data_IF_665564562550
#
_entry.id   IF_665564562550
#
_cell.length_a   1.000
_cell.length_b   1.000
_cell.length_c   1.000
_cell.angle_alpha   90.00
_cell.angle_beta   90.00
_cell.angle_gamma   90.00
#
_symmetry.space_group_name_H-M   'P 1'
#
loop_
_entity.id
_entity.type
_entity.pdbx_description
1 polymer ?
#
# COMPACT_ATOMS: atom_id res chain seq x y z
N UNK A 1 -10.71 -44.70 -22.54
CA UNK A 1 -10.28 -44.09 -20.91
C UNK A 1 -10.98 -43.56 -20.36
N UNK A 2 -11.52 -43.50 -19.19
CA UNK A 2 -12.61 -42.82 -18.55
C UNK A 2 -12.53 -41.48 -18.42
N UNK A 3 -13.10 -41.10 -18.64
CA UNK A 3 -13.59 -39.20 -18.59
C UNK A 3 -12.98 -39.18 -17.01
N UNK A 4 -12.14 -37.17 -17.44
CA UNK A 4 -12.16 -36.73 -16.24
C UNK A 4 -13.31 -36.62 -14.99
N UNK A 5 -14.30 -36.74 -15.23
CA UNK A 5 -15.50 -36.74 -14.41
C UNK A 5 -15.44 -38.26 -13.90
N UNK A 6 -15.70 -38.91 -14.99
CA UNK A 6 -15.81 -40.63 -14.21
C UNK A 6 -14.72 -41.01 -13.13
N UNK A 7 -13.57 -40.44 -13.31
CA UNK A 7 -12.27 -40.68 -12.27
C UNK A 7 -12.74 -39.87 -11.20
N UNK A 8 -13.09 -38.54 -11.06
CA UNK A 8 -13.54 -37.91 -10.06
C UNK A 8 -14.89 -38.65 -9.46
N UNK A 9 -15.64 -39.10 -10.03
CA UNK A 9 -16.41 -39.04 -9.29
C UNK A 9 -16.39 -40.81 -8.57
N UNK A 10 -15.04 -41.45 -9.21
CA UNK A 10 -14.84 -43.09 -8.47
C UNK A 10 -14.14 -42.63 -7.46
N UNK A 11 -13.51 -41.03 -7.32
CA UNK A 11 -12.27 -40.95 -6.15
C UNK A 11 -13.72 -40.45 -5.26
N UNK A 12 -14.05 -39.96 -5.27
CA UNK A 12 -15.51 -39.57 -4.02
C UNK A 12 -16.24 -41.14 -3.58
N UNK A 13 -16.38 -41.72 -4.57
CA UNK A 13 -17.00 -42.98 -4.02
C UNK A 13 -16.69 -43.91 -3.25
N UNK A 14 -15.29 -43.88 -3.39
CA UNK A 14 -13.99 -44.80 -2.69
C UNK A 14 -13.53 -44.21 -1.36
N UNK A 15 -13.68 -42.24 -1.38
CA UNK A 15 -14.04 -41.84 -0.29
C UNK A 15 -14.96 -42.37 0.96
N UNK A 16 -16.27 -42.37 0.18
CA UNK A 16 -17.24 -42.76 0.87
C UNK A 16 -17.05 -44.16 1.64
N UNK A 17 -16.51 -44.91 0.85
CA UNK A 17 -16.58 -46.33 1.01
C UNK A 17 -15.37 -46.42 2.63
N UNK A 18 -14.37 -45.97 1.94
CA UNK A 18 -13.43 -45.58 3.32
C UNK A 18 -13.59 -45.55 4.34
N UNK A 19 -14.69 -44.12 4.53
CA UNK A 19 -15.11 -43.94 5.34
C UNK A 19 -16.70 -45.27 6.38
N UNK A 20 -16.99 -45.39 5.75
CA UNK A 20 -17.73 -46.70 5.82
C UNK A 20 -17.40 -48.10 6.67
N UNK A 21 -16.02 -48.47 6.14
CA UNK A 21 -15.07 -49.36 6.33
C UNK A 21 -14.40 -49.37 7.74
N UNK A 22 -14.61 -47.75 8.08
CA UNK A 22 -13.72 -47.38 9.55
C UNK A 22 -14.90 -47.35 10.58
N UNK A 23 -16.05 -47.20 10.13
CA UNK A 23 -17.20 -46.68 11.34
C UNK A 23 -18.33 -47.91 11.85
N UNK A 24 -17.55 -49.22 10.79
CA UNK A 24 -18.52 -50.54 10.83
C UNK A 24 -17.98 -51.44 12.26
N UNK A 25 -18.31 -51.57 13.34
CA UNK A 25 -18.37 -51.87 14.75
C UNK A 25 -18.01 -53.91 14.21
N UNK A 26 -18.64 -54.34 13.14
CA UNK A 26 -18.41 -55.77 13.00
C UNK A 26 -17.03 -56.38 12.65
N UNK A 27 -16.25 -55.34 12.10
CA UNK A 27 -14.98 -56.07 11.45
C UNK A 27 -13.50 -56.20 12.03
N UNK A 28 -13.20 -56.96 12.58
CA UNK A 28 -11.89 -57.16 13.03
C UNK A 28 -10.16 -56.08 12.86
N UNK A 29 -9.46 -55.46 12.98
CA UNK A 29 -8.30 -54.49 13.36
C UNK A 29 -8.12 -55.66 11.40
N UNK A 30 -7.42 -56.87 11.48
CA UNK A 30 -6.97 -57.39 10.44
C UNK A 30 -7.69 -57.01 9.03
N UNK A 31 -9.06 -57.32 8.97
CA UNK A 31 -9.62 -57.11 7.91
C UNK A 31 -10.00 -55.67 7.40
N UNK A 32 -9.87 -55.05 8.27
CA UNK A 32 -9.96 -53.21 7.99
C UNK A 32 -8.58 -53.52 7.21
N UNK A 33 -8.08 -53.43 7.31
CA UNK A 33 -6.77 -53.26 7.15
C UNK A 33 -6.49 -53.84 5.63
N UNK A 34 -6.96 -54.73 5.30
CA UNK A 34 -6.91 -55.77 4.35
C UNK A 34 -7.51 -54.63 3.14
N UNK A 35 -8.85 -54.37 3.63
CA UNK A 35 -9.42 -53.82 3.02
C UNK A 35 -9.13 -52.17 2.37
N UNK A 36 -8.55 -51.56 3.50
CA UNK A 36 -7.69 -49.84 3.39
C UNK A 36 -7.27 -50.14 2.22
N UNK A 37 -5.70 -51.67 2.27
CA UNK A 37 -4.83 -51.69 1.08
C UNK A 37 -5.50 -51.91 -0.40
N UNK A 38 -6.52 -52.70 -0.61
CA UNK A 38 -7.07 -52.83 -1.82
C UNK A 38 -7.80 -51.25 -2.12
N UNK A 39 -8.11 -50.60 -0.94
CA UNK A 39 -9.15 -48.88 -1.63
C UNK A 39 -7.95 -48.13 -1.70
N UNK A 40 -6.72 -48.29 -1.39
CA UNK A 40 -5.48 -47.20 -1.83
C UNK A 40 -4.70 -47.28 -2.96
N UNK A 41 -4.88 -48.81 -3.51
CA UNK A 41 -4.58 -49.55 -4.82
C UNK A 41 -5.35 -48.65 -6.13
N UNK A 42 -6.44 -48.84 -5.25
CA UNK A 42 -7.96 -48.24 -6.74
C UNK A 42 -7.60 -46.40 -6.70
N UNK A 43 -7.96 -45.64 -5.31
CA UNK A 43 -7.57 -44.38 -5.24
C UNK A 43 -6.11 -44.03 -5.95
N UNK A 44 -4.83 -44.87 -6.25
CA UNK A 44 -3.38 -43.97 -6.83
C UNK A 44 -4.03 -44.32 -8.75
N UNK A 45 -4.55 -45.68 -9.01
CA UNK A 45 -4.68 -45.71 -9.99
C UNK A 45 -5.38 -44.80 -10.41
N UNK A 46 -6.75 -44.13 -9.86
CA UNK A 46 -7.53 -42.69 -10.50
C UNK A 46 -6.83 -41.72 -10.26
N UNK A 47 -5.94 -41.56 -9.57
CA UNK A 47 -5.52 -39.95 -9.49
C UNK A 47 -4.27 -40.20 -10.87
N UNK A 48 -3.74 -41.16 -10.56
CA UNK A 48 -2.32 -40.85 -11.91
C UNK A 48 -3.41 -41.00 -13.37
N UNK A 49 -4.96 -41.07 -13.60
CA UNK A 49 -5.45 -41.36 -14.53
C UNK A 49 -5.93 -39.58 -14.75
N UNK A 50 -6.08 -38.86 -14.23
CA UNK A 50 -6.51 -37.83 -14.01
C UNK A 50 -4.93 -36.88 -14.23
N UNK A 51 -3.71 -37.31 -13.94
CA UNK A 51 -2.46 -36.75 -14.28
C UNK A 51 -2.45 -36.73 -15.75
N UNK A 52 -2.58 -37.69 -16.59
CA UNK A 52 -1.96 -38.54 -17.68
C UNK A 52 -3.33 -37.30 -18.46
N UNK A 53 -4.79 -37.06 -18.06
CA UNK A 53 -5.66 -36.13 -18.75
C UNK A 53 -4.93 -34.40 -18.63
N UNK A 54 -4.24 -34.38 -18.00
CA UNK A 54 -3.57 -32.87 -17.49
C UNK A 54 -2.33 -32.40 -18.62
N UNK A 55 -1.62 -34.10 -18.46
CA UNK A 55 -0.45 -33.70 -19.34
C UNK A 55 -0.64 -33.66 -20.94
N UNK A 56 -1.75 -34.13 -21.08
CA UNK A 56 -2.54 -34.59 -22.80
C UNK A 56 -2.90 -32.98 -23.16
N UNK A 57 -3.63 -32.80 -22.07
CA UNK A 57 -4.43 -31.10 -22.69
C UNK A 57 -3.13 -29.66 -22.61
N UNK A 58 -2.24 -29.75 -21.74
CA UNK A 58 -0.88 -28.80 -21.50
C UNK A 58 -0.32 -29.32 -23.39
N UNK A 59 -0.23 -30.31 -23.77
CA UNK A 59 0.61 -31.03 -24.94
C UNK A 59 -0.45 -30.88 -26.26
N UNK A 60 -1.29 -31.04 -25.97
CA UNK A 60 -2.24 -30.17 -26.95
C UNK A 60 -2.57 -28.67 -27.29
N UNK A 61 -2.16 -27.72 -26.19
CA UNK A 61 -2.02 -26.63 -26.26
C UNK A 61 -1.07 -26.15 -26.38
N UNK A 62 -0.02 -26.26 -26.48
CA UNK A 62 2.02 -26.10 -26.76
C UNK A 62 1.46 -26.15 -28.46
N UNK A 63 0.70 -27.25 -29.06
CA UNK A 63 0.85 -27.22 -30.25
C UNK A 63 0.04 -26.62 -30.72
N UNK A 64 -1.05 -26.07 -30.51
CA UNK A 64 -1.81 -25.32 -31.31
C UNK A 64 -0.99 -23.43 -31.51
N UNK A 65 -0.61 -23.61 -30.40
CA UNK A 65 0.05 -21.76 -30.46
C UNK A 65 1.24 -21.84 -31.42
N UNK A 66 1.88 -23.06 -31.52
CA UNK A 66 3.36 -22.87 -33.05
C UNK A 66 2.54 -22.44 -34.22
N UNK A 67 1.62 -22.73 -34.71
CA UNK A 67 1.30 -22.84 -36.06
C UNK A 67 0.50 -21.60 -36.38
N UNK A 68 0.52 -20.50 -35.84
CA UNK A 68 -0.66 -18.97 -35.96
C UNK A 68 0.46 -17.79 -36.33
N UNK A 69 1.64 -18.22 -36.78
CA UNK A 69 2.74 -17.00 -36.46
C UNK A 69 3.93 -16.94 -37.94
N UNK A 70 3.00 -17.09 -38.96
CA UNK A 70 3.67 -16.86 -39.93
C UNK A 70 2.88 -15.64 -41.00
N UNK A 71 3.18 -14.87 -41.42
CA UNK A 71 3.44 -13.92 -42.60
C UNK A 71 1.71 -13.33 -42.81
N UNK A 72 2.12 -11.74 -42.91
CA UNK A 72 1.03 -10.43 -43.22
C UNK A 72 0.87 -10.38 -44.53
N UNK A 73 0.25 -8.98 -44.75
CA UNK A 73 -0.78 -8.13 -44.67
C UNK A 73 -1.73 -7.56 -46.12
N UNK A 74 -2.89 -7.58 -45.32
CA UNK A 74 -3.57 -6.28 -46.03
C UNK A 74 -4.69 -6.85 -47.16
N UNK A 75 -6.41 -5.99 -47.35
CA UNK A 75 -7.27 -5.68 -48.17
C UNK A 75 -7.72 -5.86 -49.70
N UNK A 76 -9.18 -5.99 -49.77
CA UNK A 76 -9.44 -6.01 -51.14
C UNK A 76 -10.50 -6.96 -51.54
N UNK A 77 -11.70 -6.89 -51.74
CA UNK A 77 -13.20 -7.28 -52.06
C UNK A 77 -13.15 -7.64 -53.67
N UNK A 78 -14.13 -8.83 -54.43
CA UNK A 78 -15.21 -8.29 -55.25
C UNK A 78 -16.05 -9.75 -55.57
N UNK A 79 -17.11 -9.89 -55.57
CA UNK A 79 -18.34 -10.55 -56.07
C UNK A 79 -18.41 -11.79 -57.09
N UNK A 80 -19.09 -12.77 -57.18
CA UNK A 80 -20.43 -12.80 -57.32
C UNK A 80 -21.20 -13.86 -58.21
N UNK A 81 -22.10 -14.18 -57.20
CA UNK A 81 -23.43 -14.92 -57.62
C UNK A 81 -23.96 -15.89 -58.75
N UNK A 82 -24.33 -16.73 -58.55
CA UNK A 82 -25.58 -17.03 -59.20
C UNK A 82 -26.45 -18.49 -59.02
N UNK A 83 -28.01 -18.42 -58.12
CA UNK A 83 -28.53 -19.42 -57.90
C UNK A 83 -29.65 -19.25 -56.60
N UNK A 84 -30.61 -17.96 -57.03
CA UNK A 84 -31.67 -17.68 -56.46
C UNK A 84 -32.92 -18.89 -56.64
N UNK A 85 -33.13 -19.56 -55.97
CA UNK A 85 -34.76 -20.15 -55.90
C UNK A 85 -35.50 -19.99 -54.39
N UNK A 86 -36.59 -18.73 -55.05
CA UNK A 86 -37.44 -18.55 -54.28
C UNK A 86 -37.48 -18.14 -52.82
N UNK A 87 -37.91 -17.48 -52.06
CA UNK A 87 -37.85 -17.13 -50.52
C UNK A 87 -39.23 -17.70 -50.41
N UNK A 88 -39.35 -18.79 -49.11
CA UNK A 88 -40.16 -18.75 -48.16
C UNK A 88 -39.94 -18.86 -46.61
N UNK A 89 -39.33 -18.49 -45.94
CA UNK A 89 -39.02 -18.61 -44.82
C UNK A 89 -39.57 -19.58 -43.98
N UNK A 90 -40.65 -20.36 -44.20
CA UNK A 90 -41.65 -20.82 -43.64
C UNK A 90 -41.99 -22.05 -43.78
N UNK A 91 -40.82 -23.06 -44.19
CA UNK A 91 -41.13 -24.40 -44.50
C UNK A 91 -40.79 -25.46 -43.04
N UNK A 92 -41.96 -25.20 -42.60
CA UNK A 92 -42.13 -26.50 -41.23
C UNK A 92 -42.24 -28.05 -41.91
N UNK A 93 -41.00 -28.44 -41.13
CA UNK A 93 -41.09 -29.97 -40.78
C UNK A 93 -42.25 -30.86 -40.94
N UNK A 94 -42.96 -31.82 -41.83
CA UNK A 94 -44.44 -32.11 -41.71
C UNK A 94 -44.23 -33.04 -40.68
N UNK A 95 -43.25 -33.81 -40.06
CA UNK A 95 -43.21 -34.47 -38.65
C UNK A 95 -43.57 -33.61 -37.45
N UNK A 96 -43.35 -32.22 -37.47
CA UNK A 96 -43.37 -31.46 -36.47
C UNK A 96 -44.82 -30.90 -36.50
N UNK A 97 -45.33 -30.55 -37.68
CA UNK A 97 -46.67 -29.58 -37.52
C UNK A 97 -47.59 -30.84 -37.32
N UNK A 98 -48.13 -32.37 -37.21
CA UNK A 98 -48.29 -33.94 -37.08
C UNK A 98 -48.04 -33.86 -35.26
N UNK A 99 -47.05 -33.20 -34.57
CA UNK A 99 -46.70 -33.66 -33.23
C UNK A 99 -47.11 -32.10 -32.46
N UNK A 100 -47.46 -31.41 -32.97
CA UNK A 100 -48.36 -29.49 -32.49
C UNK A 100 -49.96 -29.92 -33.11
N UNK A 101 -50.45 -30.54 -33.78
CA UNK A 101 -51.55 -31.23 -33.61
C UNK A 101 -51.99 -32.37 -32.88
N UNK A 102 -51.24 -33.27 -32.09
CA UNK A 102 -51.11 -34.34 -31.03
C UNK A 102 -50.99 -33.61 -30.16
N UNK A 103 -50.21 -32.46 -29.48
CA UNK A 103 -50.05 -31.56 -28.27
C UNK A 103 -51.13 -30.68 -28.47
N UNK A 104 -51.91 -30.61 -29.47
CA UNK A 104 -53.50 -29.36 -29.36
C UNK A 104 -54.54 -30.23 -28.61
N UNK A 105 -54.62 -31.70 -29.41
CA UNK A 105 -55.88 -32.67 -28.63
C UNK A 105 -55.84 -32.55 -27.53
N UNK A 106 -54.23 -33.04 -26.54
CA UNK A 106 -54.14 -33.40 -25.52
C UNK A 106 -53.73 -32.28 -24.56
N UNK A 107 -54.40 -30.96 -24.86
CA UNK A 107 -54.07 -29.65 -24.58
C UNK A 107 -52.48 -29.80 -23.64
N UNK A 108 -51.58 -30.03 -24.32
CA UNK A 108 -49.97 -30.35 -23.92
C UNK A 108 -48.91 -28.87 -24.64
N UNK A 109 -48.14 -28.93 -24.07
CA UNK A 109 -47.08 -27.26 -24.69
C UNK A 109 -45.98 -28.31 -25.50
N UNK A 110 -46.18 -28.44 -26.81
CA UNK A 110 -45.34 -28.18 -28.14
C UNK A 110 -44.62 -27.40 -28.64
N UNK A 111 -43.43 -27.11 -29.05
CA UNK A 111 -42.64 -26.33 -29.89
C UNK A 111 -42.02 -26.55 -30.84
N UNK A 112 -42.23 -26.58 -31.84
CA UNK A 112 -41.76 -26.39 -33.66
C UNK A 112 -40.50 -25.39 -33.45
N UNK A 113 -39.20 -26.36 -33.92
CA UNK A 113 -37.98 -25.48 -34.28
C UNK A 113 -37.42 -25.72 -35.44
N UNK A 114 -37.20 -24.70 -36.54
CA UNK A 114 -36.67 -24.91 -37.61
C UNK A 114 -35.29 -25.20 -38.57
N UNK A 115 -34.98 -26.11 -38.67
CA UNK A 115 -33.79 -26.44 -39.26
C UNK A 115 -32.78 -25.92 -39.95
N UNK A 116 -31.91 -24.40 -38.92
CA UNK A 116 -30.72 -24.16 -39.92
C UNK A 116 -30.08 -24.68 -39.86
N UNK A 117 -29.38 -25.35 -41.56
CA UNK A 117 -28.25 -26.23 -42.36
C UNK A 117 -26.78 -25.41 -41.59
N UNK A 118 -26.04 -26.15 -41.37
CA UNK A 118 -24.65 -26.10 -39.86
C UNK A 118 -23.49 -25.92 -41.03
N UNK A 119 -22.63 -25.28 -40.42
CA UNK A 119 -21.47 -25.80 -40.59
C UNK A 119 -20.51 -25.42 -39.57
N UNK A 120 -19.70 -26.58 -39.22
CA UNK A 120 -18.41 -26.09 -38.24
C UNK A 120 -17.14 -26.51 -39.18
N UNK A 121 -16.56 -25.68 -38.65
CA UNK A 121 -15.28 -25.41 -39.39
C UNK A 121 -14.48 -24.03 -39.26
N UNK A 122 -13.69 -24.19 -37.89
CA UNK A 122 -13.20 -22.50 -37.70
C UNK A 122 -12.69 -21.95 -38.79
N UNK A 123 -12.26 -20.65 -38.75
CA UNK A 123 -10.98 -19.66 -38.80
C UNK A 123 -11.50 -18.14 -38.15
N UNK A 124 -10.74 -17.77 -37.03
CA UNK A 124 -10.48 -16.50 -36.59
C UNK A 124 -9.75 -15.34 -36.93
N UNK A 125 -10.47 -14.21 -37.54
CA UNK A 125 -9.63 -12.98 -36.70
C UNK A 125 -10.96 -12.01 -37.35
N UNK A 126 -10.74 -10.79 -36.36
CA UNK A 126 -10.86 -9.47 -36.62
C UNK A 126 -11.48 -8.85 -37.69
N UNK A 127 -13.05 -8.16 -38.02
CA UNK A 127 -13.15 -6.74 -38.12
C UNK A 127 -13.85 -6.28 -37.13
N UNK A 128 -14.32 -4.93 -36.65
CA UNK A 128 -15.37 -5.06 -35.73
C UNK A 128 -16.68 -4.41 -36.52
N UNK A 129 -17.75 -5.44 -35.57
CA UNK A 129 -18.94 -4.39 -35.95
C UNK A 129 -19.64 -4.22 -34.49
N UNK A 130 -20.62 -3.35 -34.21
CA UNK A 130 -21.24 -3.30 -33.10
C UNK A 130 -22.24 -4.19 -32.70
N UNK A 131 -22.86 -4.03 -31.60
CA UNK A 131 -23.82 -5.09 -31.40
C UNK A 131 -25.00 -5.90 -31.93
N UNK A 132 -25.05 -6.80 -32.44
CA UNK A 132 -26.32 -7.04 -32.15
C UNK A 132 -27.02 -8.27 -31.10
N UNK A 133 -27.87 -8.42 -30.42
CA UNK A 133 -28.51 -8.28 -29.39
C UNK A 133 -28.52 -9.98 -28.99
N UNK A 134 -27.78 -10.00 -27.84
CA UNK A 134 -27.35 -11.00 -26.87
C UNK A 134 -28.82 -10.58 -26.13
N UNK A 135 -29.13 -12.35 -25.67
CA UNK A 135 -30.91 -12.23 -25.22
C UNK A 135 -30.83 -11.30 -23.84
N UNK A 136 -31.76 -10.55 -23.81
CA UNK A 136 -31.55 -9.83 -22.47
C UNK A 136 -31.74 -10.75 -21.22
N UNK A 137 -30.33 -9.76 -20.88
CA UNK A 137 -29.83 -9.68 -19.41
C UNK A 137 -29.38 -11.23 -19.09
N UNK A 138 -28.18 -11.45 -19.41
CA UNK A 138 -27.30 -12.05 -19.14
C UNK A 138 -25.45 -11.80 -19.01
N UNK A 139 -25.72 -10.31 -19.07
CA UNK A 139 -25.11 -9.58 -18.45
C UNK A 139 -24.41 -9.34 -16.99
N UNK A 140 -25.13 -10.19 -16.56
CA UNK A 140 -24.62 -10.78 -14.85
C UNK A 140 -24.69 -11.46 -14.09
N UNK A 141 -24.33 -12.90 -15.10
CA UNK A 141 -24.06 -14.40 -14.77
C UNK A 141 -22.40 -14.34 -13.72
N UNK A 142 -21.57 -13.63 -14.04
CA UNK A 142 -20.55 -13.44 -13.17
C UNK A 142 -20.88 -12.64 -11.81
N UNK A 143 -20.83 -12.74 -10.82
CA UNK A 143 -21.08 -11.96 -9.04
C UNK A 143 -20.63 -10.79 -10.07
N UNK A 144 -20.48 -9.55 -9.35
CA UNK A 144 -19.42 -8.34 -8.82
C UNK A 144 -18.25 -8.94 -8.41
N UNK A 145 -17.47 -8.82 -9.32
CA UNK A 145 -15.75 -9.13 -8.53
C UNK A 145 -15.55 -7.59 -8.10
N UNK A 146 -15.30 -7.42 -6.72
CA UNK A 146 -14.48 -6.37 -5.90
C UNK A 146 -13.05 -6.38 -6.62
N UNK A 147 -12.94 -5.35 -7.77
CA UNK A 147 -11.77 -5.22 -7.65
C UNK A 147 -11.32 -4.56 -6.34
N UNK A 148 -9.46 -5.07 -5.79
CA UNK A 148 -9.35 -4.77 -4.50
C UNK A 148 -9.76 -2.72 -4.06
N UNK A 149 -9.33 -2.68 -2.63
CA UNK A 149 -9.09 -1.13 -2.55
C UNK A 149 -8.26 -0.65 -3.25
N UNK A 150 -8.34 0.73 -3.66
CA UNK A 150 -7.15 1.48 -4.19
C UNK A 150 -7.06 2.37 -2.69
N UNK A 151 -5.68 2.41 -2.10
CA UNK A 151 -5.59 2.76 -1.04
C UNK A 151 -5.19 4.53 -1.42
N UNK A 152 -5.54 5.32 -0.07
CA UNK A 152 -4.54 6.79 -0.20
C UNK A 152 -3.15 6.86 -0.22
N UNK A 153 -2.62 7.74 -0.85
CA UNK A 153 -1.25 7.58 -1.14
C UNK A 153 -1.39 8.98 0.07
N UNK A 154 -0.13 8.65 1.26
CA UNK A 154 0.63 9.48 2.16
C UNK A 154 2.17 9.58 2.09
N UNK A 155 2.25 10.64 2.93
CA UNK A 155 3.71 10.93 2.33
C UNK A 155 4.76 10.15 3.17
N UNK A 156 5.64 9.29 2.21
CA UNK A 156 6.06 7.93 3.34
C UNK A 156 7.12 8.49 4.36
N UNK A 157 7.10 9.21 4.49
CA UNK A 157 7.90 10.14 6.28
C UNK A 157 7.43 10.09 6.82
N UNK A 158 8.54 9.89 8.49
CA UNK A 158 8.14 9.97 9.60
C UNK A 158 8.91 10.85 10.29
N UNK A 159 9.29 12.33 10.40
CA UNK A 159 9.58 13.29 11.20
C UNK A 159 10.47 12.28 12.27
N UNK A 160 9.85 11.72 13.23
CA UNK A 160 9.91 11.38 14.92
C UNK A 160 10.97 10.40 14.80
N UNK A 161 11.41 9.31 13.94
CA UNK A 161 11.90 8.37 13.29
C UNK A 161 13.95 9.31 13.05
N UNK A 162 13.55 10.72 13.14
CA UNK A 162 15.00 10.94 13.38
C UNK A 162 15.46 11.33 14.34
N UNK A 163 14.74 11.06 15.56
CA UNK A 163 14.36 11.86 17.33
C UNK A 163 15.17 9.95 17.36
N UNK A 164 15.85 10.40 18.67
CA UNK A 164 15.68 9.12 20.02
C UNK A 164 14.70 9.27 20.15
N UNK A 165 13.47 8.16 20.64
CA UNK A 165 12.47 7.89 20.94
C UNK A 165 12.74 7.23 22.52
N UNK A 166 12.23 7.63 23.39
CA UNK A 166 11.58 6.67 24.76
C UNK A 166 10.46 6.34 25.09
N UNK A 167 10.34 5.24 25.69
CA UNK A 167 8.46 5.38 26.79
C UNK A 167 8.95 6.06 28.09
N UNK A 168 7.65 6.81 28.08
CA UNK A 168 7.04 6.81 29.39
C UNK A 168 5.73 6.80 30.35
N UNK A 169 5.45 7.20 31.76
CA UNK A 169 4.19 7.26 31.86
C UNK A 169 4.05 8.10 32.57
N UNK A 170 5.36 9.42 32.78
CA UNK A 170 5.14 10.89 33.37
C UNK A 170 4.08 11.08 32.34
N UNK A 171 2.94 12.58 32.73
CA UNK A 171 1.96 13.31 31.65
C UNK A 171 2.77 15.12 31.48
N UNK A 172 3.54 15.06 32.11
CA UNK A 172 4.82 16.27 31.85
C UNK A 172 6.19 15.83 32.22
N UNK A 173 7.38 16.15 30.86
CA UNK A 173 8.67 15.85 31.51
C UNK A 173 8.72 16.79 32.09
N UNK A 174 10.00 17.67 32.64
CA UNK A 174 10.44 18.53 32.88
C UNK A 174 12.33 17.99 33.02
N UNK A 175 12.72 19.21 31.99
CA UNK A 175 14.32 18.94 31.75
C UNK A 175 15.06 20.19 32.08
N UNK A 176 16.18 19.85 32.24
CA UNK A 176 17.38 21.52 32.19
C UNK A 176 18.07 21.87 30.95
N UNK A 177 17.93 22.60 30.37
CA UNK A 177 18.44 23.23 29.04
C UNK A 177 19.74 23.86 29.45
N UNK A 178 20.94 23.49 29.12
CA UNK A 178 22.42 23.99 29.32
C UNK A 178 22.77 25.47 28.48
N UNK A 179 21.97 26.82 28.63
CA UNK A 179 21.94 27.69 27.99
C UNK A 179 23.57 28.05 27.67
N UNK A 180 24.30 28.38 28.66
CA UNK A 180 25.81 29.13 27.97
C UNK A 180 26.93 28.68 29.33
N UNK A 181 27.72 28.25 29.26
CA UNK A 181 29.18 28.65 30.14
C UNK A 181 29.78 29.81 30.33
N UNK A 182 29.92 30.76 31.38
CA UNK A 182 30.61 31.79 31.49
C UNK A 182 31.60 31.30 32.60
N UNK A 183 32.96 32.49 32.07
CA UNK A 183 34.40 31.95 32.36
C UNK A 183 35.47 30.85 31.69
N UNK A 184 36.73 30.75 31.73
CA UNK A 184 36.98 29.21 30.96
C UNK A 184 37.90 29.11 31.98
N UNK A 185 38.02 27.52 31.63
CA UNK A 185 39.38 26.99 32.52
C UNK A 185 40.83 27.23 32.03
N UNK A 186 41.52 27.89 32.90
CA UNK A 186 42.84 28.30 32.78
C UNK A 186 43.94 27.82 33.54
N UNK A 187 44.86 27.61 32.90
CA UNK A 187 46.47 26.93 33.91
C UNK A 187 46.68 27.67 34.96
N UNK A 188 46.55 27.37 36.32
CA UNK A 188 46.57 28.12 37.62
C UNK A 188 47.93 27.88 38.28
N UNK A 189 48.81 28.83 38.23
CA UNK A 189 50.30 28.86 39.40
C UNK A 189 49.89 28.54 40.14
N UNK A 190 50.74 28.12 41.20
CA UNK A 190 50.63 27.49 42.83
C UNK A 190 50.24 29.01 43.65
N UNK A 191 49.61 29.23 44.10
CA UNK A 191 48.89 30.15 45.43
C UNK A 191 48.50 31.13 44.48
N UNK A 192 47.20 31.26 43.33
CA UNK A 192 47.01 31.94 42.47
C UNK A 192 45.24 31.57 42.76
N UNK A 193 44.15 32.36 42.46
CA UNK A 193 43.16 32.21 42.93
C UNK A 193 42.62 31.79 40.98
N UNK A 194 41.44 30.20 41.85
CA UNK A 194 41.34 29.48 40.54
C UNK A 194 40.15 30.14 39.84
N UNK A 195 40.37 30.46 38.25
CA UNK A 195 39.05 30.56 37.56
C UNK A 195 37.86 30.16 37.96
N UNK A 196 36.58 30.97 38.04
CA UNK A 196 35.16 30.41 38.43
C UNK A 196 34.91 30.39 37.17
N UNK A 197 33.60 29.48 36.92
CA UNK A 197 32.74 29.21 35.83
C UNK A 197 31.97 29.07 36.50
N UNK A 198 30.75 29.58 35.97
CA UNK A 198 29.28 29.15 35.99
C UNK A 198 28.93 28.56 34.74
N UNK A 199 27.30 27.93 35.17
CA UNK A 199 27.27 27.29 34.25
C UNK A 199 25.62 27.69 34.33
N UNK A 200 24.98 28.30 33.45
CA UNK A 200 23.34 28.89 33.17
C UNK A 200 22.77 27.83 32.71
N UNK A 201 21.70 27.50 33.18
CA UNK A 201 21.16 26.29 32.92
C UNK A 201 19.50 27.11 33.22
N UNK A 202 18.41 26.37 32.18
CA UNK A 202 16.75 27.07 32.37
C UNK A 202 16.29 25.65 32.56
N UNK A 203 15.09 25.68 33.21
CA UNK A 203 14.21 25.01 33.39
C UNK A 203 13.29 24.74 32.70
N UNK A 204 13.15 23.56 31.69
CA UNK A 204 11.87 23.83 30.65
C UNK A 204 11.37 22.44 30.82
N UNK A 205 9.80 22.98 30.35
CA UNK A 205 8.29 21.93 30.97
C UNK A 205 8.10 21.74 29.37
N UNK A 206 7.94 20.42 29.27
CA UNK A 206 7.13 19.76 28.19
C UNK A 206 6.42 18.69 28.44
N UNK A 207 4.59 19.07 28.26
CA UNK A 207 3.63 18.88 28.46
C UNK A 207 3.14 17.33 27.41
N UNK A 208 2.73 16.16 27.73
CA UNK A 208 2.04 15.47 26.75
C UNK A 208 1.08 16.08 26.00
N UNK A 209 1.11 15.68 24.77
CA UNK A 209 -0.22 16.21 23.55
C UNK A 209 -0.73 14.72 23.39
N UNK A 210 -2.32 14.71 23.03
CA UNK A 210 -2.63 13.78 22.73
C UNK A 210 -3.25 13.99 21.10
N UNK A 211 -2.36 13.09 20.15
CA UNK A 211 -3.43 13.59 18.81
C UNK A 211 -4.20 12.21 18.81
N UNK A 212 -5.36 12.60 18.11
CA UNK A 212 -6.47 11.89 17.64
C UNK A 212 -7.32 11.73 16.54
N UNK A 213 -7.99 11.09 15.90
CA UNK A 213 -8.93 10.91 14.64
C UNK A 213 -9.97 10.07 15.24
N UNK A 214 -11.19 9.97 14.75
CA UNK A 214 -12.01 8.87 14.50
C UNK A 214 -12.76 9.10 13.35
N UNK A 215 -13.37 8.10 12.84
CA UNK A 215 -13.97 7.67 11.79
C UNK A 215 -15.46 6.82 11.89
N UNK A 216 -16.21 7.16 11.56
CA UNK A 216 -17.77 6.24 12.06
C UNK A 216 -17.76 5.61 10.24
N UNK A 217 -18.55 4.17 10.42
CA UNK A 217 -18.84 3.45 9.00
C UNK A 217 -19.58 2.59 9.50
N UNK A 218 -20.73 2.24 8.38
CA UNK A 218 -21.72 1.24 8.71
C UNK A 218 -21.43 -0.03 8.80
N UNK A 219 -21.90 -0.99 9.60
CA UNK A 219 -21.82 -2.55 9.39
C UNK A 219 -21.75 -2.85 8.49
N UNK A 220 -22.72 -2.77 7.63
CA UNK A 220 -22.91 -3.23 6.41
C UNK A 220 -21.76 -3.39 5.38
N UNK A 221 -21.15 -2.24 5.71
CA UNK A 221 -19.85 -1.43 4.42
C UNK A 221 -18.64 -2.66 5.10
N UNK A 222 -18.36 -3.35 6.37
CA UNK A 222 -17.71 -3.67 6.76
C UNK A 222 -17.93 -5.22 6.70
N UNK A 223 -19.32 -5.78 6.78
CA UNK A 223 -19.51 -6.90 6.79
C UNK A 223 -19.33 -7.25 5.16
N UNK A 224 -19.62 -6.53 4.14
CA UNK A 224 -19.40 -7.04 2.65
C UNK A 224 -18.63 -6.87 2.68
N UNK A 225 -17.42 -5.53 3.19
CA UNK A 225 -15.97 -5.68 2.48
C UNK A 225 -15.10 -6.14 3.74
N UNK A 226 -14.08 -7.20 3.92
CA UNK A 226 -13.63 -7.52 5.06
C UNK A 226 -12.19 -6.74 4.72
N UNK A 227 -11.90 -6.59 3.81
CA UNK A 227 -10.76 -5.53 3.50
C UNK A 227 -10.91 -4.58 3.64
N UNK A 228 -12.14 -3.49 3.72
CA UNK A 228 -12.30 -2.46 3.77
C UNK A 228 -11.89 -2.10 5.83
N UNK A 229 -11.95 -3.01 5.96
CA UNK A 229 -11.86 -2.36 7.66
C UNK A 229 -10.69 -2.84 8.27
N UNK A 230 -9.51 -3.10 7.60
CA UNK A 230 -8.20 -3.17 7.78
C UNK A 230 -7.39 -2.27 7.20
N UNK A 231 -8.30 -1.70 5.98
CA UNK A 231 -7.54 -0.44 5.52
C UNK A 231 -7.83 0.64 6.14
N UNK A 232 -9.18 0.91 7.09
CA UNK A 232 -9.49 1.91 7.76
C UNK A 232 -8.58 2.07 8.98
N UNK A 233 -7.86 1.14 9.50
CA UNK A 233 -7.41 0.83 10.64
C UNK A 233 -5.86 1.60 10.29
N UNK A 234 -5.35 1.11 9.29
CA UNK A 234 -3.90 1.79 8.70
C UNK A 234 -4.62 3.40 7.87
N UNK A 235 -5.20 3.31 7.65
CA UNK A 235 -5.39 4.97 6.99
C UNK A 235 -5.52 5.98 8.48
N UNK A 236 -6.25 5.35 9.63
CA UNK A 236 -6.61 6.91 10.71
C UNK A 236 -5.43 6.35 10.93
N UNK A 237 -4.29 5.44 11.48
CA UNK A 237 -3.30 5.52 11.82
C UNK A 237 -1.84 6.20 10.77
N UNK A 238 -2.53 6.33 9.19
CA UNK A 238 -1.75 6.97 8.97
C UNK A 238 -1.83 8.47 8.43
N UNK A 239 -2.99 9.31 8.74
CA UNK A 239 -3.34 10.51 9.57
C UNK A 239 -3.14 10.90 10.61
N UNK A 240 -2.57 9.97 11.69
CA UNK A 240 -2.11 10.89 12.78
C UNK A 240 -0.71 10.59 12.34
N UNK A 241 -0.22 9.81 11.94
CA UNK A 241 1.42 9.96 11.33
C UNK A 241 1.25 11.41 10.68
N UNK A 242 0.92 12.00 9.72
CA UNK A 242 0.92 12.96 8.73
C UNK A 242 0.23 14.58 10.08
N UNK A 243 -0.22 14.17 11.26
CA UNK A 243 -0.58 15.28 11.69
C UNK A 243 0.31 15.85 12.91
N UNK A 244 1.37 13.82 12.95
CA UNK A 244 2.30 13.93 14.26
C UNK A 244 3.69 15.22 13.29
N UNK A 245 3.65 14.85 12.13
CA UNK A 245 4.52 15.04 11.97
C UNK A 245 4.65 17.16 11.61
N UNK A 246 3.68 17.21 11.26
CA UNK A 246 3.03 18.38 11.25
C UNK A 246 3.41 19.45 12.60
N UNK A 247 2.66 18.79 13.56
CA UNK A 247 3.06 19.13 15.20
C UNK A 247 4.68 18.81 15.60
N UNK A 248 5.44 17.97 15.31
CA UNK A 248 6.92 17.82 15.32
C UNK A 248 7.37 18.67 14.69
N UNK A 249 7.29 19.14 13.38
CA UNK A 249 8.19 20.17 12.91
C UNK A 249 7.79 21.70 13.06
N UNK A 250 6.01 21.61 12.90
CA UNK A 250 5.83 23.04 12.94
C UNK A 250 4.99 23.65 14.40
N UNK A 251 4.78 22.54 15.45
CA UNK A 251 4.00 23.52 16.48
C UNK A 251 4.48 24.12 17.13
N UNK A 252 3.13 25.10 17.66
CA UNK A 252 3.12 26.63 18.22
C UNK A 252 4.00 26.57 19.83
N UNK A 253 3.56 25.32 20.34
CA UNK A 253 3.03 25.43 21.70
C UNK A 253 2.53 25.88 22.23
N UNK A 254 1.13 26.53 21.62
CA UNK A 254 0.17 27.03 22.33
C UNK A 254 -1.01 25.66 22.51
N UNK A 255 -2.38 26.11 23.18
CA UNK A 255 -3.35 25.51 22.77
C UNK A 255 -3.65 23.57 22.86
N UNK A 256 -2.45 23.39 23.46
CA UNK A 256 -2.12 21.87 23.61
C UNK A 256 -1.45 21.06 22.43
N UNK A 257 -0.93 22.25 22.03
CA UNK A 257 0.08 21.81 20.58
C UNK A 257 1.32 21.49 21.16
N UNK A 258 1.79 20.49 20.32
CA UNK A 258 3.79 20.65 20.44
C UNK A 258 4.48 21.74 20.25
N UNK A 259 6.02 22.07 20.91
CA UNK A 259 6.80 22.81 20.79
C UNK A 259 7.60 22.06 19.24
N UNK A 260 7.06 22.88 18.38
CA UNK A 260 7.86 22.22 16.94
C UNK A 260 9.13 22.29 16.99
N UNK A 261 10.15 21.26 16.45
CA UNK A 261 11.32 21.71 16.29
C UNK A 261 12.01 22.90 16.08
N UNK A 262 11.38 23.65 14.67
CA UNK A 262 11.21 25.24 13.57
C UNK A 262 11.02 26.43 15.44
N UNK A 263 10.01 26.15 15.35
CA UNK A 263 9.41 27.07 16.86
C UNK A 263 10.26 26.93 18.10
N UNK A 264 11.32 25.98 18.06
CA UNK A 264 12.05 26.03 19.41
C UNK A 264 13.47 27.22 19.66
N UNK A 265 12.79 28.15 20.86
CA UNK A 265 14.07 29.16 20.79
C UNK A 265 15.01 28.71 21.44
N UNK A 266 15.98 29.58 20.51
CA UNK A 266 17.19 29.73 20.65
C UNK A 266 18.11 28.30 19.34
N UNK A 267 17.21 27.70 18.90
CA UNK A 267 17.84 27.31 17.41
C UNK A 267 18.74 28.32 16.65
N UNK A 268 19.58 28.11 16.23
CA UNK A 268 20.60 28.46 15.17
C UNK A 268 19.98 28.36 13.71
N UNK A 269 19.90 29.97 13.06
CA UNK A 269 19.01 30.01 11.93
C UNK A 269 20.44 30.80 10.92
N UNK A 270 20.08 30.30 9.61
CA UNK A 270 20.88 30.66 8.49
C UNK A 270 19.92 30.93 7.38
N UNK A 271 20.46 32.51 6.96
CA UNK A 271 19.84 32.91 5.80
C UNK A 271 20.67 32.60 4.62
N UNK A 272 19.82 31.94 3.31
CA UNK A 272 20.81 31.91 1.67
C UNK A 272 20.81 33.08 1.40
N UNK A 273 22.53 33.61 0.72
CA UNK A 273 22.61 35.22 0.39
C UNK A 273 22.11 34.94 -0.82
N UNK A 274 22.24 36.03 -1.43
CA UNK A 274 21.57 36.44 -2.66
C UNK A 274 22.25 35.27 -3.75
N UNK A 275 24.09 35.74 -3.71
CA UNK A 275 25.06 35.40 -4.88
C UNK A 275 25.39 33.81 -4.39
N UNK A 276 24.71 33.15 -3.23
CA UNK A 276 24.91 32.03 -2.87
C UNK A 276 24.13 30.61 -3.10
N UNK A 277 24.38 29.53 -3.71
CA UNK A 277 23.71 28.10 -4.00
C UNK A 277 23.30 27.64 -3.13
N UNK A 278 22.12 26.90 -3.02
CA UNK A 278 21.68 25.85 -2.00
C UNK A 278 22.41 25.33 -1.33
N UNK A 279 23.41 24.50 -2.12
CA UNK A 279 24.44 23.59 -2.08
C UNK A 279 25.34 24.18 -0.99
N UNK A 280 26.14 25.78 -1.01
CA UNK A 280 26.79 26.27 -0.28
C UNK A 280 25.95 26.82 0.85
N UNK A 281 24.91 27.00 0.93
CA UNK A 281 24.24 27.50 2.22
C UNK A 281 23.94 25.96 3.20
N UNK A 282 23.96 25.08 2.39
CA UNK A 282 23.48 23.90 3.10
C UNK A 282 25.13 23.33 3.90
N UNK A 283 26.03 23.71 2.71
CA UNK A 283 27.57 23.65 3.71
C UNK A 283 27.78 24.41 4.69
N UNK A 284 27.36 25.36 4.84
CA UNK A 284 27.81 26.73 5.76
C UNK A 284 26.67 26.76 7.21
N UNK A 285 25.60 25.70 6.62
CA UNK A 285 25.02 25.13 8.11
C UNK A 285 25.76 24.34 8.66
N UNK A 286 25.96 23.15 8.07
CA UNK A 286 27.65 21.98 8.51
C UNK A 286 28.31 22.80 9.21
N UNK A 287 28.84 23.53 8.41
CA UNK A 287 29.81 24.41 9.53
C UNK A 287 29.42 25.08 10.68
N UNK A 288 28.37 25.97 10.82
CA UNK A 288 27.43 26.44 11.98
C UNK A 288 27.29 25.44 13.08
N UNK A 289 27.16 24.19 12.37
CA UNK A 289 26.86 23.20 13.63
C UNK A 289 27.78 23.02 14.26
N UNK A 290 29.08 22.83 13.92
CA UNK A 290 30.62 22.59 13.92
C UNK A 290 31.08 23.84 14.74
N UNK A 291 31.10 24.81 14.33
CA UNK A 291 32.05 26.65 15.14
C UNK A 291 31.01 26.87 15.90
N UNK A 292 29.60 26.13 15.89
CA UNK A 292 28.68 27.49 16.86
C UNK A 292 28.88 26.53 18.19
N UNK A 293 27.58 26.46 19.18
CA UNK A 293 27.90 26.46 20.98
C UNK A 293 27.77 24.60 21.34
N UNK A 294 27.11 24.01 19.97
CA UNK A 294 26.72 22.46 20.56
C UNK A 294 28.03 21.91 19.94
N UNK A 295 29.07 21.80 18.81
CA UNK A 295 30.35 21.49 18.51
C UNK A 295 29.91 20.29 17.79
N UNK A 296 28.32 19.82 16.95
CA UNK A 296 28.02 18.97 16.54
C UNK A 296 28.04 18.63 15.08
N UNK A 297 27.47 17.54 14.50
CA UNK A 297 28.05 16.43 13.14
C UNK A 297 26.00 16.80 12.89
N UNK A 298 25.64 17.07 11.86
CA UNK A 298 24.21 17.26 11.05
C UNK A 298 23.93 15.92 10.90
N UNK A 299 22.74 15.06 11.39
CA UNK A 299 22.36 13.30 10.73
C UNK A 299 21.43 13.49 10.07
N UNK A 300 20.77 14.62 9.45
CA UNK A 300 19.73 14.42 9.11
C UNK A 300 19.21 15.79 8.26
N UNK A 301 18.92 16.21 7.03
CA UNK A 301 18.41 17.43 6.55
C UNK A 301 16.62 17.14 6.21
N UNK A 302 15.82 18.18 6.86
CA UNK A 302 14.16 17.94 6.33
C UNK A 302 14.06 18.95 5.81
N UNK A 303 13.49 19.13 4.44
CA UNK A 303 13.19 19.94 3.39
C UNK A 303 12.31 19.64 2.62
N UNK A 304 11.80 20.67 2.07
CA UNK A 304 10.39 20.83 1.13
C UNK A 304 10.87 20.37 -0.37
N UNK A 305 9.72 18.93 -0.91
CA UNK A 305 10.01 18.49 -2.02
C UNK A 305 10.54 18.98 -3.70
N UNK A 306 9.83 20.53 -3.43
CA UNK A 306 10.05 21.75 -4.15
C UNK A 306 11.36 22.16 -3.92
N UNK A 307 12.08 22.39 -2.86
CA UNK A 307 12.89 23.24 -2.35
C UNK A 307 14.75 22.37 -2.63
N UNK A 308 14.16 20.53 -2.65
CA UNK A 308 15.26 19.84 -2.59
C UNK A 308 15.10 19.86 -4.01
N UNK A 309 13.88 19.54 -5.15
CA UNK A 309 13.93 19.75 -6.71
C UNK A 309 14.57 20.73 -7.30
N UNK A 310 14.75 21.79 -6.65
CA UNK A 310 15.20 23.42 -6.92
C UNK A 310 16.90 22.96 -6.83
N UNK A 311 17.69 22.57 -5.45
CA UNK A 311 18.69 22.51 -5.05
C UNK A 311 18.94 21.00 -5.84
N UNK A 312 18.87 19.90 -6.38
CA UNK A 312 19.01 19.14 -7.01
C UNK A 312 19.36 19.33 -8.54
N UNK A 313 18.66 20.86 -9.09
CA UNK A 313 18.79 21.43 -10.67
C UNK A 313 19.68 22.55 -10.46
N UNK A 314 20.06 22.62 -9.34
CA UNK A 314 21.27 23.77 -9.42
C UNK A 314 22.79 23.43 -10.33
N UNK A 315 23.35 24.34 -11.29
CA UNK A 315 24.24 23.89 -12.60
C UNK A 315 25.51 24.75 -12.40
N UNK A 316 26.31 24.51 -13.20
CA UNK A 316 27.93 24.94 -13.09
C UNK A 316 27.31 26.06 -14.49
N UNK A 317 28.58 26.54 -14.55
CA UNK A 317 28.58 27.74 -15.63
C UNK A 317 28.35 27.55 -16.99
N UNK A 318 28.80 26.00 -17.29
CA UNK A 318 28.80 25.13 -18.49
C UNK A 318 27.53 24.67 -18.41
N UNK A 319 26.38 24.64 -17.36
CA UNK A 319 25.43 23.84 -17.85
C UNK A 319 24.88 22.45 -17.38
N UNK A 320 25.88 21.70 -16.39
CA UNK A 320 25.77 20.80 -16.26
C UNK A 320 25.69 20.68 -14.60
N UNK A 321 24.93 20.12 -14.30
CA UNK A 321 24.38 19.73 -12.97
C UNK A 321 25.18 19.30 -11.37
N UNK A 322 25.08 19.91 -10.75
CA UNK A 322 26.19 20.18 -9.54
C UNK A 322 26.41 18.50 -9.05
N UNK A 323 25.17 18.51 -8.60
CA UNK A 323 25.15 17.17 -7.39
C UNK A 323 24.92 15.95 -8.19
N UNK A 324 24.55 15.48 -9.58
CA UNK A 324 24.34 14.35 -10.57
C UNK A 324 24.61 15.15 -11.64
N UNK A 325 26.00 14.17 -12.33
CA UNK A 325 26.23 14.42 -13.95
C UNK A 325 25.01 13.58 -14.32
N UNK A 326 24.80 12.49 -14.00
CA UNK A 326 23.59 11.75 -14.75
C UNK A 326 21.87 11.64 -14.36
N UNK A 327 21.36 12.57 -15.18
CA UNK A 327 19.71 12.68 -14.57
C UNK A 327 19.09 11.14 -14.67
N UNK A 328 19.37 10.37 -15.26
CA UNK A 328 19.27 8.66 -15.27
C UNK A 328 19.09 7.77 -13.82
N UNK A 329 20.17 8.56 -12.88
CA UNK A 329 20.43 8.02 -11.47
C UNK A 329 19.47 8.74 -10.64
N UNK A 330 18.57 8.29 -10.49
CA UNK A 330 18.12 8.68 -9.12
C UNK A 330 18.43 8.24 -7.64
N UNK A 331 19.89 8.37 -7.67
CA UNK A 331 20.37 8.07 -6.27
C UNK A 331 20.66 8.97 -5.22
N UNK A 332 19.88 10.37 -5.01
CA UNK A 332 20.21 11.45 -4.88
C UNK A 332 19.16 11.71 -3.24
N UNK A 333 19.21 10.88 -2.05
CA UNK A 333 18.30 11.15 -1.12
C UNK A 333 20.15 11.52 -0.08
N UNK A 334 20.97 12.03 -0.22
CA UNK A 334 22.08 12.46 0.81
C UNK A 334 22.72 13.51 -0.23
N UNK A 335 22.84 14.41 0.91
CA UNK A 335 23.83 15.50 0.53
C UNK A 335 24.90 15.67 1.60
N UNK A 336 26.37 15.67 1.07
CA UNK A 336 27.61 16.17 1.67
C UNK A 336 27.60 14.69 2.86
N UNK A 337 27.68 13.48 2.61
CA UNK A 337 26.99 12.32 3.45
C UNK A 337 25.84 12.18 4.94
N UNK A 338 25.07 13.40 4.60
CA UNK A 338 24.02 13.33 5.53
C UNK A 338 22.59 13.20 4.44
N UNK A 339 21.89 11.87 5.82
CA UNK A 339 20.58 11.71 4.68
C UNK A 339 19.54 13.17 4.76
N UNK A 340 19.05 13.03 3.55
CA UNK A 340 18.19 14.27 3.12
C UNK A 340 16.87 13.54 2.91
N UNK A 341 15.69 14.15 4.57
CA UNK A 341 14.11 13.61 4.14
C UNK A 341 13.43 14.90 3.61
N UNK A 342 13.14 14.17 1.98
CA UNK A 342 11.78 15.51 1.88
C UNK A 342 10.59 15.38 2.33
N UNK A 343 9.61 16.33 3.16
CA UNK A 343 8.72 16.35 3.14
C UNK A 343 7.80 17.80 2.86
N UNK A 344 6.65 17.68 2.57
CA UNK A 344 5.67 18.38 2.05
C UNK A 344 4.83 19.48 3.51
N UNK A 345 5.43 18.68 4.80
CA UNK A 345 5.19 19.55 5.76
C UNK A 345 6.06 20.59 6.40
N UNK A 346 7.10 20.53 5.33
CA UNK A 346 8.22 21.58 5.68
C UNK A 346 7.80 23.05 4.45
N UNK A 347 7.99 24.07 5.22
CA UNK A 347 7.69 25.28 4.49
C UNK A 347 8.50 25.57 3.14
N UNK A 348 8.36 26.06 2.15
CA UNK A 348 8.90 25.93 0.75
C UNK A 348 9.61 27.14 1.17
N UNK A 349 10.84 26.81 0.65
CA UNK A 349 12.61 27.94 0.69
C UNK A 349 13.14 27.67 2.06
N UNK A 350 12.50 26.40 3.39
CA UNK A 350 12.84 26.44 4.24
C UNK A 350 13.44 24.98 4.57
N UNK A 351 14.33 24.91 4.91
CA UNK A 351 15.13 23.68 5.60
C UNK A 351 15.09 23.86 6.76
N UNK A 352 15.30 22.29 7.90
CA UNK A 352 16.16 22.25 9.12
C UNK A 352 16.77 20.71 9.19
N UNK A 353 18.23 21.78 9.94
CA UNK A 353 19.08 20.61 9.77
C UNK A 353 19.76 20.65 11.22
N UNK A 354 20.02 18.94 11.96
CA UNK A 354 19.85 18.85 12.88
C UNK A 354 20.80 17.47 12.94
N UNK A 355 21.08 17.78 14.33
CA UNK A 355 21.82 16.36 15.14
C UNK A 355 20.22 15.66 15.63
N UNK A 356 19.75 14.47 15.39
CA UNK A 356 18.66 13.64 16.30
C UNK A 356 19.12 13.26 17.68
N UNK A 357 20.61 12.92 17.64
CA UNK A 357 20.91 11.96 19.23
C UNK A 357 21.08 13.36 20.11
N UNK A 358 21.52 14.04 19.50
CA UNK A 358 22.06 15.43 20.15
C UNK A 358 21.55 16.48 20.52
N UNK A 359 20.44 16.71 19.79
CA UNK A 359 19.50 18.23 19.78
C UNK A 359 18.18 17.80 20.94
N UNK A 360 17.51 16.52 20.29
CA UNK A 360 16.19 16.12 20.76
C UNK A 360 15.91 14.65 21.35
N UNK A 361 14.75 14.88 21.75
CA UNK A 361 14.68 13.40 22.87
C UNK A 361 12.99 13.35 22.85
N UNK A 362 12.40 12.56 21.85
CA UNK A 362 10.42 12.12 22.06
C UNK A 362 10.91 11.16 22.95
N UNK A 363 9.13 11.51 23.97
CA UNK A 363 8.82 10.74 24.90
C UNK A 363 7.28 10.46 24.23
N UNK A 364 7.12 8.94 23.83
CA UNK A 364 5.90 8.38 24.20
C UNK A 364 5.20 7.74 24.93
N UNK A 365 4.13 8.16 25.44
CA UNK A 365 3.35 7.68 26.36
C UNK A 365 2.22 7.13 26.01
N UNK A 366 1.91 6.44 25.01
CA UNK A 366 0.71 6.02 24.09
C UNK A 366 1.09 5.97 22.91
N UNK A 367 1.69 5.27 21.97
CA UNK A 367 1.97 4.64 20.97
C UNK A 367 0.83 4.55 20.12
N UNK A 368 0.62 4.89 18.41
CA UNK A 368 -0.49 4.73 17.90
C UNK A 368 -1.61 3.72 18.51
N UNK A 369 -2.71 3.91 18.61
CA UNK A 369 -3.75 2.50 19.15
C UNK A 369 -4.88 2.89 18.24
N UNK A 370 -5.36 1.86 17.68
CA UNK A 370 -6.56 2.06 16.90
C UNK A 370 -7.35 0.98 17.79
N UNK A 371 -8.37 1.44 18.02
CA UNK A 371 -9.62 1.05 19.15
C UNK A 371 -11.00 1.01 17.89
N UNK A 372 -12.02 0.64 18.36
CA UNK A 372 -13.30 0.48 17.70
C UNK A 372 -14.40 0.05 18.95
N UNK A 373 -15.56 0.83 19.00
CA UNK A 373 -16.52 0.50 19.48
C UNK A 373 -17.59 1.33 18.33
N UNK A 374 -19.29 0.56 19.35
CA UNK A 374 -19.94 1.53 18.96
C UNK A 374 -20.88 2.44 19.20
N UNK A 375 -20.19 3.01 20.23
CA UNK A 375 -20.29 4.40 20.36
C UNK A 375 -21.31 5.01 21.10
N UNK A 376 -21.78 5.97 20.97
CA UNK A 376 -23.24 7.07 21.83
C UNK A 376 -24.19 5.84 20.79
N UNK A 377 -24.21 6.31 19.13
CA UNK A 377 -25.47 5.76 18.53
C UNK A 377 -25.18 4.61 17.77
N UNK A 378 -23.73 3.84 17.76
CA UNK A 378 -23.60 3.36 16.88
C UNK A 378 -24.67 2.20 16.75
N UNK A 379 -24.94 1.26 17.92
CA UNK A 379 -25.96 0.67 18.38
C UNK A 379 -27.54 0.74 17.63
N UNK A 380 -27.96 1.81 17.19
CA UNK A 380 -29.07 2.47 16.82
C UNK A 380 -29.03 2.38 15.46
N UNK A 381 -27.90 2.70 15.05
CA UNK A 381 -27.79 3.11 13.48
C UNK A 381 -27.24 1.93 12.85
N UNK A 382 -26.42 0.46 13.31
CA UNK A 382 -25.41 0.16 12.92
C UNK A 382 -24.24 0.09 12.42
N UNK A 383 -23.65 0.88 13.31
CA UNK A 383 -22.91 1.45 12.61
C UNK A 383 -21.22 1.26 13.91
N UNK A 384 -19.75 1.17 13.60
CA UNK A 384 -18.93 1.01 14.13
C UNK A 384 -17.98 1.82 13.92
N UNK A 385 -17.43 2.70 15.42
CA UNK A 385 -16.69 3.70 15.23
C UNK A 385 -15.51 3.30 15.70
N UNK A 386 -14.64 3.86 14.58
CA UNK A 386 -12.88 3.28 15.17
C UNK A 386 -12.13 4.78 15.64
N UNK A 387 -11.16 4.72 16.67
CA UNK A 387 -10.56 5.52 17.30
C UNK A 387 -9.09 5.32 16.97
N UNK A 388 -8.01 6.33 16.69
CA UNK A 388 -7.02 6.40 16.46
C UNK A 388 -6.38 6.66 17.45
N UNK A 389 -5.12 6.72 17.87
CA UNK A 389 -4.70 7.90 19.15
C UNK A 389 -3.30 7.78 19.37
N UNK A 390 -2.56 8.82 19.92
CA UNK A 390 -0.74 8.87 19.79
C UNK A 390 -0.77 9.81 21.15
N UNK A 391 -0.25 9.66 22.33
CA UNK A 391 -0.15 10.38 23.12
C UNK A 391 1.44 10.82 23.16
N UNK A 392 2.05 11.50 23.34
CA UNK A 392 3.71 11.82 23.13
C UNK A 392 3.84 13.53 23.09
N UNK A 393 5.62 13.64 23.61
CA UNK A 393 6.22 14.96 23.85
C UNK A 393 7.56 14.86 22.75
N UNK A 394 7.74 15.79 22.28
CA UNK A 394 9.34 16.14 21.98
C UNK A 394 9.96 17.20 22.86
N UNK A 395 11.17 17.21 23.58
CA UNK A 395 11.83 17.52 24.05
C UNK A 395 13.11 18.39 23.35
N UNK A 396 13.26 19.44 23.06
CA UNK A 396 15.00 19.81 22.66
C UNK A 396 15.83 20.16 24.05
N UNK A 397 17.01 19.46 23.84
CA UNK A 397 17.67 19.48 25.11
C UNK A 397 19.00 20.55 24.56
N UNK A 398 19.07 20.07 23.67
CA UNK A 398 20.15 21.66 22.91
C UNK A 398 19.75 22.15 21.38
N UNK A 399 18.74 22.99 21.27
CA UNK A 399 18.37 23.80 20.43
C UNK A 399 19.97 24.22 19.72
N UNK A 400 21.05 24.70 20.13
CA UNK A 400 22.00 24.87 19.24
C UNK A 400 22.46 23.46 18.08
N UNK A 401 21.93 22.90 18.20
CA UNK A 401 22.64 21.26 17.90
C UNK A 401 21.59 21.04 16.31
N UNK A 402 20.41 22.66 16.11
CA UNK A 402 19.93 22.52 15.19
C UNK A 402 19.82 24.14 14.26
N UNK A 403 19.83 23.82 13.48
CA UNK A 403 19.37 24.97 12.07
C UNK A 403 18.95 25.35 11.30
N UNK A 404 17.74 26.25 11.75
CA UNK A 404 17.06 26.53 10.55
C UNK A 404 17.51 27.47 9.31
N UNK A 405 17.17 26.96 8.20
CA UNK A 405 17.49 27.19 7.14
C UNK A 405 16.49 28.24 6.58
N UNK A 406 16.52 29.09 5.52
CA UNK A 406 15.50 29.90 4.95
C UNK A 406 16.36 30.27 3.68
N UNK A 407 15.34 31.05 2.58
CA UNK A 407 15.10 31.75 1.90
C UNK A 407 15.92 31.04 0.40
N UNK A 408 16.16 29.01 0.66
CA UNK A 408 16.21 28.63 -0.48
C UNK A 408 15.38 28.30 -1.87
N UNK A 409 15.93 28.29 -2.79
CA UNK A 409 14.85 29.25 -3.83
C UNK A 409 15.22 28.07 -5.10
#
# INVERSE_FOLDING_TARGET
>A
MPSIVEAQATLRRIGSEVKSVMDNPQLTKAQKKAKFDELEVSMTKAKDAIEQYKSASKLAGSMFSSLEQTTGPSFGTTAGVKGISSVSPLAFDETQLRALHDAMVHHTRFRITGKGVGFDGSVTTKDGVAPTPSAPGVGGMLPPQYTGLVPMLHEPTRVLDLIPATATDAAVIEYLTHQSTTGTAGVVAPGTVKPSVALNVTRNTATMTKLAVTATLNDEDILDFEQFSQYVGLELSRMVIDAENSQVLNGDGENADLTGLLTTPGILTRAAATDETNIDTIEQAIADLRTGPAYTEPTAIVVHPNTWSSTRREKDSMGRYLLNADPALNTLNSLWGIQVLATTTMPVGEALMFNGQAAAMAYIRQGITVETDYGQHGFEFNQHTFRCEERFTVTVQRPAAMVAITGLT
#
